data_IF_489060833529
#
_entry.id   IF_489060833529
#
_cell.length_a   1.000
_cell.length_b   1.000
_cell.length_c   1.000
_cell.angle_alpha   90.00
_cell.angle_beta   90.00
_cell.angle_gamma   90.00
#
_symmetry.space_group_name_H-M   'P 1'
#
loop_
_entity.id
_entity.type
_entity.pdbx_description
1 polymer ?
#
# COMPACT_ATOMS: atom_id res chain seq x y z
N UNK A 1 19.19 -9.69 -1.49
CA UNK A 1 18.47 -8.63 -1.40
C UNK A 1 17.25 -8.26 -0.95
N UNK A 2 17.61 -8.11 0.83
CA UNK A 2 16.11 -8.37 1.35
C UNK A 2 15.13 -7.19 1.41
N UNK A 3 16.41 -6.01 1.61
CA UNK A 3 16.11 -4.52 2.36
C UNK A 3 14.88 -3.73 2.06
N UNK A 4 15.05 -3.79 0.80
CA UNK A 4 14.23 -3.15 0.08
C UNK A 4 12.75 -3.52 0.34
N UNK A 5 12.31 -4.57 0.26
CA UNK A 5 10.96 -5.47 0.68
C UNK A 5 10.62 -4.99 1.92
N UNK A 6 11.44 -5.22 2.95
CA UNK A 6 11.15 -5.00 4.23
C UNK A 6 10.54 -3.15 4.26
N UNK A 7 11.54 -2.62 3.81
CA UNK A 7 11.27 -1.02 3.45
C UNK A 7 9.85 -0.60 3.47
N UNK A 8 9.55 -1.72 2.59
CA UNK A 8 7.59 -1.14 1.79
C UNK A 8 6.91 -1.88 2.66
N UNK A 9 7.25 -2.96 3.35
CA UNK A 9 6.17 -3.35 4.16
C UNK A 9 5.97 -2.38 5.51
N UNK A 10 7.34 -1.93 6.39
CA UNK A 10 7.48 -1.02 7.23
C UNK A 10 6.72 0.13 6.73
N UNK A 11 6.94 1.07 5.88
CA UNK A 11 5.85 2.08 5.56
C UNK A 11 4.62 2.23 5.41
N UNK A 12 4.17 0.48 5.08
CA UNK A 12 2.57 0.54 5.37
C UNK A 12 1.87 0.62 6.76
N UNK A 13 2.89 -0.49 7.21
CA UNK A 13 2.71 -0.58 9.07
C UNK A 13 2.56 0.75 9.52
N UNK A 14 3.65 1.37 9.55
CA UNK A 14 3.74 2.96 9.75
C UNK A 14 2.44 3.93 9.63
N UNK A 15 2.50 3.94 8.32
CA UNK A 15 1.36 4.77 7.63
C UNK A 15 0.23 4.80 8.27
N UNK A 16 -0.23 3.08 8.47
CA UNK A 16 -1.88 2.51 9.08
C UNK A 16 -2.24 3.58 10.77
N UNK A 17 -0.62 2.89 11.40
CA UNK A 17 -0.27 3.22 12.20
C UNK A 17 -0.47 4.70 12.80
N UNK A 18 0.24 5.51 12.33
CA UNK A 18 0.05 7.17 11.86
C UNK A 18 -1.22 7.77 11.86
N UNK A 19 -2.41 6.94 10.74
CA UNK A 19 -3.63 7.14 10.21
C UNK A 19 -4.61 6.75 11.70
N UNK A 20 -4.63 5.64 12.71
CA UNK A 20 -5.08 5.26 13.56
C UNK A 20 -4.35 6.18 14.72
N UNK A 21 -3.72 6.82 14.92
CA UNK A 21 -3.27 7.80 16.03
C UNK A 21 -4.06 9.21 15.12
N UNK A 22 -3.71 9.42 14.07
CA UNK A 22 -4.86 10.65 13.83
C UNK A 22 -6.15 10.74 14.26
N UNK A 23 -7.00 9.69 13.84
CA UNK A 23 -7.98 9.43 14.12
C UNK A 23 -8.94 9.19 16.13
N UNK A 24 -8.13 8.65 16.45
CA UNK A 24 -7.68 8.74 17.78
C UNK A 24 -7.38 9.91 18.78
N UNK A 25 -6.46 10.67 18.10
CA UNK A 25 -6.29 11.60 18.78
C UNK A 25 -6.95 12.95 19.01
N UNK A 26 -7.54 13.50 19.91
CA UNK A 26 -8.86 14.71 19.63
C UNK A 26 -9.54 14.37 19.83
N UNK A 27 -10.40 13.36 20.46
CA UNK A 27 -11.62 13.19 20.43
C UNK A 27 -12.83 13.95 21.19
N UNK A 28 -12.06 14.64 22.07
CA UNK A 28 -12.80 15.77 23.02
C UNK A 28 -12.75 17.12 22.25
N UNK A 29 -12.08 17.68 21.16
CA UNK A 29 -11.73 18.72 20.17
C UNK A 29 -12.79 18.75 18.98
N UNK A 30 -12.66 17.14 18.12
CA UNK A 30 -12.71 16.84 17.16
C UNK A 30 -14.10 15.95 17.25
N UNK A 31 -15.23 16.52 17.10
CA UNK A 31 -16.03 15.01 16.75
C UNK A 31 -16.35 14.83 15.47
N UNK A 32 -16.08 13.56 15.45
CA UNK A 32 -16.38 12.62 14.20
C UNK A 32 -17.54 12.25 15.10
N UNK A 33 -18.51 11.76 13.54
CA UNK A 33 -19.49 11.24 13.46
C UNK A 33 -19.41 9.35 13.32
N UNK A 34 -20.06 8.72 13.55
CA UNK A 34 -19.98 6.89 13.48
C UNK A 34 -19.55 7.03 11.74
N UNK A 35 -20.51 7.93 10.70
CA UNK A 35 -20.07 7.29 9.39
C UNK A 35 -18.30 7.75 9.11
N UNK A 36 -17.63 8.79 9.16
CA UNK A 36 -16.26 9.29 9.55
C UNK A 36 -15.29 8.31 9.83
N UNK A 37 -15.92 7.54 11.05
CA UNK A 37 -15.06 6.82 11.72
C UNK A 37 -15.09 5.50 10.93
N UNK A 38 -16.11 4.81 10.32
CA UNK A 38 -16.30 3.90 9.67
C UNK A 38 -15.45 4.06 7.93
N UNK A 39 -15.45 5.23 7.51
CA UNK A 39 -14.77 5.32 6.59
C UNK A 39 -13.25 5.25 6.64
N UNK A 40 -12.82 6.09 7.61
CA UNK A 40 -11.53 6.09 8.10
C UNK A 40 -11.10 4.49 8.20
N UNK A 41 -11.76 3.70 9.28
CA UNK A 41 -11.32 2.47 9.68
C UNK A 41 -11.25 1.35 8.20
N UNK A 42 -12.34 1.79 7.36
CA UNK A 42 -11.93 0.85 5.93
C UNK A 42 -11.04 1.20 5.23
N UNK A 43 -10.22 2.71 5.16
CA UNK A 43 -9.15 2.71 4.95
C UNK A 43 -7.40 2.20 5.69
N UNK A 44 -7.93 1.94 6.81
CA UNK A 44 -6.77 1.70 7.71
C UNK A 44 -7.03 0.21 7.09
N UNK A 45 -7.97 -0.88 7.16
CA UNK A 45 -8.27 -2.03 6.97
C UNK A 45 -7.95 -2.64 5.17
N UNK A 46 -7.78 -1.39 4.05
CA UNK A 46 -7.46 -1.26 2.79
C UNK A 46 -5.76 -1.39 2.63
N UNK A 47 -4.77 -0.78 3.70
CA UNK A 47 -3.72 -1.09 3.79
C UNK A 47 -2.95 -2.40 4.49
N UNK A 48 -4.02 -2.84 4.93
CA UNK A 48 -3.55 -4.17 5.38
C UNK A 48 -3.76 -5.50 4.26
N UNK A 49 -4.73 -5.01 3.20
CA UNK A 49 -4.92 -5.78 2.36
C UNK A 49 -4.33 -5.53 1.18
N UNK A 50 -3.44 -4.06 0.63
CA UNK A 50 -2.19 -3.99 0.22
C UNK A 50 -1.14 -4.47 0.70
N UNK A 51 -0.82 -4.80 1.92
CA UNK A 51 0.20 -5.06 2.22
C UNK A 51 0.14 -7.07 1.72
N UNK A 52 -0.80 -7.32 1.96
CA UNK A 52 -1.18 -8.97 1.77
C UNK A 52 -0.80 -9.32 0.57
N UNK A 53 -1.41 -8.47 -0.45
CA UNK A 53 -1.45 -8.53 -1.82
C UNK A 53 0.25 -8.38 -2.35
N UNK A 54 0.74 -7.14 -2.02
CA UNK A 54 1.84 -7.05 -2.54
C UNK A 54 2.91 -8.23 -1.51
N UNK A 55 2.57 -9.13 -0.93
CA UNK A 55 3.15 -10.25 0.48
C UNK A 55 3.00 -11.25 -1.16
N UNK A 56 1.58 -11.24 -1.88
CA UNK A 56 1.13 -12.26 -2.75
C UNK A 56 2.30 -12.00 -4.03
N UNK A 57 2.16 -11.05 -4.43
CA UNK A 57 3.20 -10.68 -5.72
C UNK A 57 4.29 -10.74 -5.68
N UNK A 58 4.88 -10.64 -4.63
CA UNK A 58 6.34 -10.79 -4.07
C UNK A 58 7.02 -12.24 -4.09
N UNK A 59 6.09 -13.25 -3.43
CA UNK A 59 5.94 -14.62 -3.41
C UNK A 59 5.76 -15.24 -4.78
N UNK A 60 4.90 -14.47 -5.88
CA UNK A 60 4.92 -15.32 -7.67
C UNK A 60 5.88 -14.54 -7.68
N UNK A 61 6.38 -13.55 -7.93
CA UNK A 61 7.86 -13.72 -8.74
C UNK A 61 8.67 -14.28 -8.58
N UNK A 62 8.79 -14.34 -7.02
CA UNK A 62 10.16 -15.27 -6.40
C UNK A 62 9.98 -16.94 -7.34
N UNK A 63 8.73 -16.75 -6.86
CA UNK A 63 8.23 -18.60 -7.56
C UNK A 63 8.48 -18.48 -9.23
N UNK A 64 7.83 -17.74 -9.83
CA UNK A 64 8.62 -17.67 -11.32
C UNK A 64 10.33 -17.26 -12.04
N UNK A 65 10.68 -16.74 -11.12
CA UNK A 65 11.98 -16.78 -10.80
C UNK A 65 13.15 -18.21 -11.01
N UNK A 66 12.20 -19.11 -9.92
CA UNK A 66 12.87 -20.35 -9.58
C UNK A 66 12.36 -21.28 -10.58
N UNK A 67 11.36 -21.16 -11.41
CA UNK A 67 10.91 -21.70 -12.51
C UNK A 67 11.15 -21.63 -13.86
N UNK A 68 11.85 -20.16 -14.22
CA UNK A 68 12.32 -19.67 -15.22
C UNK A 68 13.70 -20.45 -15.53
N UNK A 69 14.27 -19.92 -14.35
CA UNK A 69 15.86 -20.70 -14.17
C UNK A 69 15.88 -22.53 -14.33
N UNK A 70 14.73 -22.93 -13.66
CA UNK A 70 14.78 -24.45 -13.81
C UNK A 70 14.48 -25.16 -14.99
N UNK A 71 14.26 -24.26 -15.90
CA UNK A 71 13.45 -24.41 -17.38
C UNK A 71 14.82 -24.07 -18.25
N UNK A 72 15.66 -22.97 -18.16
CA UNK A 72 16.48 -22.62 -18.88
C UNK A 72 16.12 -21.74 -19.64
N UNK A 73 14.42 -21.20 -19.48
CA UNK A 73 14.02 -19.88 -19.91
C UNK A 73 14.88 -18.87 -20.08
N UNK A 74 14.89 -17.81 -20.69
CA UNK A 74 15.33 -16.62 -21.01
C UNK A 74 14.74 -15.52 -19.75
N UNK A 75 16.14 -15.19 -19.22
CA UNK A 75 15.65 -14.55 -17.55
C UNK A 75 14.92 -12.69 -18.49
N UNK A 76 14.70 -12.49 -19.41
CA UNK A 76 14.64 -10.98 -19.55
C UNK A 76 13.34 -10.33 -19.44
N UNK A 77 12.60 -11.55 -19.95
CA UNK A 77 10.71 -11.01 -19.11
C UNK A 77 11.02 -10.83 -17.90
N UNK A 78 11.18 -11.55 -17.16
CA UNK A 78 11.67 -11.69 -15.84
C UNK A 78 12.07 -10.51 -15.34
N UNK A 79 13.15 -10.03 -15.81
CA UNK A 79 14.00 -9.08 -15.34
C UNK A 79 13.07 -7.89 -15.91
N UNK A 80 12.77 -7.67 -16.59
CA UNK A 80 11.46 -6.28 -17.03
C UNK A 80 10.40 -6.47 -16.06
N UNK A 81 10.06 -7.64 -15.57
CA UNK A 81 8.79 -7.00 -14.38
C UNK A 81 9.23 -7.38 -13.08
N UNK A 82 10.37 -7.85 -12.50
CA UNK A 82 11.04 -7.59 -11.47
C UNK A 82 11.25 -6.04 -11.24
N UNK A 83 11.95 -5.42 -12.55
CA UNK A 83 12.33 -3.89 -12.24
C UNK A 83 11.08 -3.01 -12.31
N UNK A 84 9.67 -3.62 -13.20
CA UNK A 84 8.21 -2.81 -12.89
C UNK A 84 8.20 -2.98 -11.49
N UNK A 85 8.08 -4.12 -11.13
CA UNK A 85 7.43 -4.39 -9.68
C UNK A 85 8.35 -3.62 -8.67
N UNK A 86 9.39 -3.64 -8.81
CA UNK A 86 10.51 -2.88 -7.96
C UNK A 86 10.05 -1.54 -7.78
N UNK A 87 10.05 -0.80 -8.79
CA UNK A 87 10.13 0.82 -9.41
C UNK A 87 8.87 1.40 -8.59
N UNK A 88 7.90 0.68 -9.05
CA UNK A 88 6.69 0.62 -8.53
C UNK A 88 6.19 1.17 -7.04
N UNK A 89 6.70 -0.52 -6.35
CA UNK A 89 6.82 -0.54 -4.61
C UNK A 89 8.06 0.38 -4.14
N UNK A 90 8.89 1.23 -4.71
CA UNK A 90 9.84 2.07 -4.51
C UNK A 90 9.47 3.39 -4.05
N UNK A 91 8.08 3.79 -5.36
CA UNK A 91 7.19 5.04 -5.71
C UNK A 91 6.28 4.86 -4.64
N UNK A 92 5.67 3.98 -4.43
CA UNK A 92 4.98 3.61 -3.42
C UNK A 92 5.07 4.02 -1.61
N UNK A 93 6.04 3.20 -1.48
CA UNK A 93 7.44 3.44 -0.48
C UNK A 93 7.63 4.92 -0.32
N UNK A 94 7.81 5.80 -1.08
CA UNK A 94 8.38 7.08 -0.84
C UNK A 94 6.79 7.96 -0.87
N UNK A 95 5.70 8.11 -1.22
CA UNK A 95 4.55 8.47 -0.99
C UNK A 95 3.75 8.30 0.09
N UNK A 96 4.35 6.95 0.62
CA UNK A 96 4.10 6.61 2.16
C UNK A 96 4.76 7.70 3.03
N UNK A 97 6.39 7.85 2.75
CA UNK A 97 6.78 8.26 3.73
C UNK A 97 6.69 9.47 4.00
N UNK A 98 6.49 10.46 2.53
CA UNK A 98 5.95 11.92 2.76
C UNK A 98 4.84 11.92 3.14
N UNK A 99 3.36 11.33 3.27
CA UNK A 99 2.66 11.73 3.80
C UNK A 99 2.69 11.24 5.30
N UNK A 100 3.43 9.99 5.65
CA UNK A 100 4.16 10.08 6.97
C UNK A 100 4.41 11.29 7.81
N UNK A 101 5.39 11.98 7.17
CA UNK A 101 5.90 12.99 7.12
C UNK A 101 5.20 14.31 7.83
N UNK A 102 4.26 14.56 6.83
CA UNK A 102 2.94 15.17 6.87
C UNK A 102 1.96 15.33 7.85
N UNK A 103 1.42 13.30 8.41
CA UNK A 103 1.37 13.77 10.01
C UNK A 103 2.18 13.77 10.81
N UNK A 104 2.70 13.45 11.20
CA UNK A 104 3.78 13.91 12.00
C UNK A 104 4.06 15.41 12.11
N UNK A 105 4.34 16.53 11.36
CA UNK A 105 3.96 17.59 11.07
C UNK A 105 3.19 18.29 11.42
N UNK A 106 1.69 17.69 11.10
CA UNK A 106 0.27 18.15 11.42
C UNK A 106 0.42 17.70 13.04
N UNK A 107 0.73 16.69 13.60
CA UNK A 107 0.59 16.88 15.24
C UNK A 107 1.99 18.28 15.58
N UNK A 108 2.17 19.14 15.46
CA UNK A 108 2.43 20.34 15.39
C UNK A 108 1.67 21.43 15.28
N UNK A 109 0.09 21.51 14.97
CA UNK A 109 -0.24 22.77 14.27
C UNK A 109 -1.77 22.45 14.43
N UNK A 110 -2.37 23.14 14.80
CA UNK A 110 -3.79 22.68 15.01
C UNK A 110 -4.52 22.06 14.17
N UNK A 111 -4.86 20.95 14.31
CA UNK A 111 -5.71 19.92 14.01
C UNK A 111 -6.66 20.09 13.82
N UNK A 112 -7.50 20.22 12.30
CA UNK A 112 -9.05 20.21 12.22
C UNK A 112 -9.67 19.02 11.54
N UNK A 113 -10.80 18.82 11.65
CA UNK A 113 -11.21 17.32 10.76
C UNK A 113 -10.92 17.75 9.28
N UNK A 114 -11.51 18.77 8.11
CA UNK A 114 -10.96 18.55 7.07
C UNK A 114 -9.41 18.08 6.34
N UNK A 115 -8.29 18.81 7.90
CA UNK A 115 -6.89 18.39 7.49
C UNK A 115 -6.81 16.92 7.78
N UNK A 116 -7.72 16.25 8.63
CA UNK A 116 -7.60 14.61 9.03
C UNK A 116 -8.26 14.01 7.61
N UNK A 117 -9.74 14.72 7.10
CA UNK A 117 -10.15 14.30 5.63
C UNK A 117 -9.07 13.89 4.92
N UNK A 118 -8.77 15.33 4.40
CA UNK A 118 -7.49 15.17 3.37
C UNK A 118 -6.31 13.86 3.17
N UNK A 119 -5.75 13.95 4.44
CA UNK A 119 -5.12 13.13 4.67
C UNK A 119 -5.40 11.25 4.85
N UNK A 120 -6.66 11.45 4.93
CA UNK A 120 -7.16 10.02 5.02
C UNK A 120 -7.72 9.78 3.56
N UNK A 121 -7.86 10.61 2.42
CA UNK A 121 -8.46 10.66 1.19
C UNK A 121 -7.40 10.51 0.49
N UNK A 122 -5.77 11.18 0.56
CA UNK A 122 -4.65 10.97 -0.02
C UNK A 122 -4.34 9.57 0.22
N UNK A 123 -4.30 9.23 1.41
CA UNK A 123 -3.82 7.72 2.02
C UNK A 123 -4.35 6.65 1.11
N UNK A 124 -6.31 6.88 0.98
CA UNK A 124 -6.80 6.12 0.26
C UNK A 124 -6.68 6.13 -1.05
N UNK A 125 -5.97 7.00 -2.02
CA UNK A 125 -5.83 7.48 -3.04
C UNK A 125 -4.79 6.54 -3.54
N UNK A 126 -3.22 6.16 -2.77
CA UNK A 126 -2.77 5.94 -3.06
C UNK A 126 -2.82 4.28 -2.31
N UNK A 127 -3.58 4.12 -1.92
CA UNK A 127 -3.67 2.33 -1.22
C UNK A 127 -4.37 1.66 -2.37
N UNK A 128 -5.18 2.75 -3.41
CA UNK A 128 -6.41 2.42 -4.60
C UNK A 128 -5.48 2.33 -5.51
N UNK A 129 -4.50 3.31 -5.92
CA UNK A 129 -3.39 3.23 -6.95
C UNK A 129 -2.31 1.53 -6.98
N UNK A 130 -1.71 1.87 -6.02
CA UNK A 130 -1.23 -0.04 -5.44
C UNK A 130 -1.47 -0.88 -5.30
N UNK A 131 -3.20 -1.19 -5.31
CA UNK A 131 -4.06 -2.09 -5.41
C UNK A 131 -4.22 -2.35 -6.70
N UNK A 132 -4.56 -1.29 -7.90
CA UNK A 132 -4.84 -1.62 -8.67
C UNK A 132 -3.41 -2.25 -9.90
N UNK A 133 -2.18 -1.23 -9.42
CA UNK A 133 -1.06 -1.88 -10.33
C UNK A 133 -0.69 -3.50 -9.70
N UNK A 134 -0.99 -3.71 -8.53
CA UNK A 134 -0.70 -5.19 -8.17
C UNK A 134 -1.47 -6.11 -8.52
N UNK A 135 -2.72 -5.61 -8.81
CA UNK A 135 -3.49 -7.07 -9.58
C UNK A 135 -3.60 -6.80 -11.40
N UNK A 136 -3.23 -5.43 -11.43
CA UNK A 136 -2.52 -5.65 -13.13
C UNK A 136 -1.84 -6.40 -13.33
N UNK A 137 -0.50 -6.42 -12.41
CA UNK A 137 0.58 -7.15 -12.12
C UNK A 137 0.50 -8.87 -12.49
N UNK A 138 -0.64 -9.09 -11.41
CA UNK A 138 -0.80 -10.47 -10.94
C UNK A 138 -1.68 -10.95 -12.77
N UNK A 139 -2.95 -10.18 -13.37
CA UNK A 139 -3.31 -10.60 -14.41
C UNK A 139 -2.38 -10.71 -15.44
N UNK A 140 -1.71 -9.83 -15.71
CA UNK A 140 -1.34 -9.56 -17.08
C UNK A 140 0.43 -10.11 -17.15
N UNK A 141 0.87 -10.54 -15.94
CA UNK A 141 1.92 -11.65 -15.83
C UNK A 141 2.19 -12.95 -15.39
N UNK A 142 0.82 -13.38 -14.57
CA UNK A 142 1.25 -14.35 -13.86
C UNK A 142 -0.39 -15.22 -14.28
N UNK A 143 -1.19 -14.61 -15.50
CA UNK A 143 -2.12 -15.31 -15.68
C UNK A 143 -3.67 -15.25 -15.07
N UNK A 144 -3.36 -14.43 -13.81
CA UNK A 144 -4.43 -14.77 -12.88
C UNK A 144 -5.75 -14.44 -13.05
N UNK A 145 -6.92 -14.99 -13.32
CA UNK A 145 -8.21 -14.51 -13.68
C UNK A 145 -9.23 -14.39 -12.53
N UNK A 146 -9.04 -13.03 -12.35
CA UNK A 146 -10.32 -12.76 -11.06
C UNK A 146 -11.85 -13.14 -11.83
N UNK A 147 -12.41 -14.42 -11.04
CA UNK A 147 -14.05 -14.75 -11.82
C UNK A 147 -14.49 -13.72 -10.85
N UNK A 148 -15.16 -12.62 -11.80
CA UNK A 148 -16.24 -11.55 -11.16
C UNK A 148 -17.49 -12.73 -10.58
N UNK A 149 -17.63 -12.76 -8.93
CA UNK A 149 -18.42 -13.23 -8.88
C UNK A 149 -19.66 -12.46 -8.72
N UNK A 150 -20.84 -13.10 -9.63
CA UNK A 150 -21.84 -12.93 -9.85
C UNK A 150 -22.93 -12.96 -8.47
#
# INVERSE_FOLDING_TARGET
MPEQTTETFVSIDELKWQLIRLRTVNSETIRMSSSHIAFFQAIERHLDCVKALLSSVEDLILEKLRMDLFNDDSLYEFISLFRLFRSESLRNHRDRLCLIRTIVAMDRTELNMLSIYDTYQRAHTMSYKSTHFYLELMQSSFGFQFRDSQ
#
